data_IF_252272581535
#
_entry.id   IF_252272581535
#
_cell.length_a   1.000
_cell.length_b   1.000
_cell.length_c   1.000
_cell.angle_alpha   90.00
_cell.angle_beta   90.00
_cell.angle_gamma   90.00
#
_symmetry.space_group_name_H-M   'P 1'
#
loop_
_entity.id
_entity.type
_entity.pdbx_description
1 polymer ?
#
# COMPACT_ATOMS: atom_id res chain seq x y z
N UNK A 1 -37.93 -18.85 -19.61
CA UNK A 1 -38.32 -18.07 -18.52
C UNK A 1 -37.46 -18.03 -17.56
N UNK A 2 -37.70 -19.01 -17.12
CA UNK A 2 -36.76 -18.94 -15.53
C UNK A 2 -35.44 -18.47 -15.36
N UNK A 3 -34.75 -19.15 -16.16
CA UNK A 3 -33.16 -18.96 -16.28
C UNK A 3 -33.37 -17.61 -16.88
N UNK A 4 -34.11 -16.78 -17.51
CA UNK A 4 -33.66 -15.47 -17.90
C UNK A 4 -33.91 -14.86 -16.78
N UNK A 5 -34.73 -15.20 -15.78
CA UNK A 5 -35.12 -14.41 -14.36
C UNK A 5 -34.06 -14.44 -13.28
N UNK A 6 -33.70 -15.78 -13.23
CA UNK A 6 -32.66 -16.01 -12.46
C UNK A 6 -31.33 -15.26 -13.17
N UNK A 7 -31.11 -15.37 -14.69
CA UNK A 7 -29.80 -14.28 -14.75
C UNK A 7 -29.77 -13.08 -14.22
N UNK A 8 -31.11 -12.74 -14.56
CA UNK A 8 -31.26 -11.26 -14.24
C UNK A 8 -30.84 -10.77 -13.00
N UNK A 9 -31.36 -11.45 -11.94
CA UNK A 9 -31.14 -11.52 -10.83
C UNK A 9 -29.49 -11.40 -10.03
N UNK A 10 -29.40 -12.68 -10.86
CA UNK A 10 -27.95 -12.92 -10.22
C UNK A 10 -26.68 -12.30 -10.62
N UNK A 11 -26.85 -11.84 -12.01
CA UNK A 11 -25.72 -10.70 -12.79
C UNK A 11 -25.15 -9.96 -11.66
N UNK A 12 -26.27 -8.82 -11.39
CA UNK A 12 -25.80 -7.95 -10.48
C UNK A 12 -25.20 -8.53 -8.98
N UNK A 13 -25.29 -9.54 -8.55
CA UNK A 13 -24.64 -9.97 -7.27
C UNK A 13 -23.55 -10.52 -7.63
N UNK A 14 -23.07 -10.73 -8.84
CA UNK A 14 -21.86 -11.62 -9.48
C UNK A 14 -20.91 -10.73 -9.50
N UNK A 15 -21.31 -9.23 -9.83
CA UNK A 15 -20.58 -8.03 -10.07
C UNK A 15 -20.26 -7.66 -8.67
N UNK A 16 -20.99 -7.31 -7.87
CA UNK A 16 -20.27 -7.11 -6.40
C UNK A 16 -19.66 -7.99 -5.91
N UNK A 17 -19.69 -9.24 -5.79
CA UNK A 17 -19.25 -10.48 -5.32
C UNK A 17 -17.46 -9.98 -5.98
N UNK A 18 -17.77 -10.04 -7.54
CA UNK A 18 -16.42 -9.91 -8.08
C UNK A 18 -15.70 -8.69 -7.68
N UNK A 19 -16.79 -7.36 -7.67
CA UNK A 19 -15.43 -6.50 -7.29
C UNK A 19 -14.85 -6.18 -5.31
N UNK A 20 -15.29 -7.67 -4.73
CA UNK A 20 -14.41 -7.51 -3.60
C UNK A 20 -13.61 -8.77 -3.83
N UNK A 21 -13.97 -9.61 -4.71
CA UNK A 21 -13.02 -10.64 -5.10
C UNK A 21 -11.24 -9.93 -5.70
N UNK A 22 -12.04 -9.36 -6.70
CA UNK A 22 -10.93 -8.71 -7.08
C UNK A 22 -10.03 -7.34 -6.63
N UNK A 23 -10.22 -7.33 -4.87
CA UNK A 23 -9.59 -6.17 -4.58
C UNK A 23 -9.48 -4.99 -4.81
N UNK A 24 -10.66 -4.23 -5.16
CA UNK A 24 -10.87 -3.00 -5.96
C UNK A 24 -10.64 -2.29 -4.97
N UNK A 25 -9.44 -1.03 -5.09
CA UNK A 25 -10.00 -0.38 -4.24
C UNK A 25 -10.88 0.73 -3.90
N UNK A 26 -11.48 0.52 -2.89
CA UNK A 26 -12.82 1.16 -2.18
C UNK A 26 -12.74 2.86 -2.88
N UNK A 27 -13.99 3.13 -3.66
CA UNK A 27 -13.94 4.61 -4.12
C UNK A 27 -13.86 5.62 -3.04
N UNK A 28 -14.04 5.78 -1.72
CA UNK A 28 -14.28 6.35 -1.30
C UNK A 28 -12.92 7.20 -0.45
N UNK A 29 -12.16 5.76 -0.44
CA UNK A 29 -10.80 6.52 0.23
C UNK A 29 -10.07 7.23 -0.89
N UNK A 30 -9.24 8.44 -0.30
CA UNK A 30 -8.55 8.91 -1.69
C UNK A 30 -7.06 8.58 -0.83
N UNK A 31 -6.61 7.61 -1.62
CA UNK A 31 -5.58 6.99 -1.34
C UNK A 31 -3.68 7.86 -1.54
N UNK A 32 -3.95 8.90 -2.51
CA UNK A 32 -2.75 9.98 -2.08
C UNK A 32 -3.16 10.63 -0.98
N UNK A 33 -4.19 11.33 -0.61
CA UNK A 33 -4.02 12.18 0.79
C UNK A 33 -3.80 11.19 2.02
N UNK A 34 -4.25 9.79 1.93
CA UNK A 34 -3.76 9.00 2.97
C UNK A 34 -2.09 8.97 2.87
N UNK A 35 -1.66 8.58 1.74
CA UNK A 35 -0.41 8.75 1.52
C UNK A 35 0.70 9.63 2.23
N UNK A 36 0.17 11.15 1.66
CA UNK A 36 0.50 12.31 2.05
C UNK A 36 0.36 12.05 3.61
N UNK A 37 -1.17 11.94 4.36
CA UNK A 37 -1.03 12.23 6.11
C UNK A 37 0.11 11.18 6.76
N UNK A 38 0.34 10.05 6.04
CA UNK A 38 1.49 9.28 6.32
C UNK A 38 2.78 9.36 6.56
N UNK A 39 2.98 10.04 4.97
CA UNK A 39 4.44 10.69 5.29
C UNK A 39 4.69 11.60 5.56
N UNK A 40 3.28 12.56 6.13
CA UNK A 40 3.58 13.81 7.19
C UNK A 40 4.22 12.92 8.93
N UNK A 41 3.86 11.79 8.96
CA UNK A 41 4.28 11.36 10.37
C UNK A 41 6.05 11.73 10.56
N UNK A 42 6.20 11.95 11.69
CA UNK A 42 7.83 12.27 12.12
C UNK A 42 8.36 10.66 12.26
N UNK A 43 9.76 10.76 11.37
CA UNK A 43 10.92 9.13 11.36
C UNK A 43 10.17 8.37 10.15
N UNK A 44 8.88 8.59 9.13
CA UNK A 44 8.50 7.75 7.88
C UNK A 44 9.31 8.67 6.91
N UNK A 45 10.42 8.16 5.92
CA UNK A 45 11.14 8.15 5.10
C UNK A 45 10.26 7.98 3.64
N UNK A 46 9.59 7.19 3.55
CA UNK A 46 8.76 7.02 2.61
C UNK A 46 8.09 5.62 2.85
N UNK A 47 6.55 5.28 1.62
CA UNK A 47 6.01 4.71 1.64
C UNK A 47 5.31 4.04 0.25
N UNK A 48 5.82 2.73 0.46
CA UNK A 48 5.56 1.95 -1.20
C UNK A 48 4.48 0.92 -0.75
N UNK A 49 4.28 0.59 -1.96
CA UNK A 49 2.90 -0.76 -2.19
C UNK A 49 1.78 -0.60 -1.22
N UNK A 50 1.29 0.60 -1.06
CA UNK A 50 0.12 1.08 -0.04
C UNK A 50 -1.09 0.60 -0.87
N UNK A 51 -1.28 -0.91 -0.90
CA UNK A 51 -2.79 -1.38 -1.53
C UNK A 51 -4.21 -1.45 -0.08
N UNK A 52 -4.77 -0.44 -0.68
CA UNK A 52 -5.97 -0.64 0.62
C UNK A 52 -6.91 -1.26 -0.82
N UNK A 53 -7.79 -2.73 0.47
CA UNK A 53 -9.10 -3.41 -0.42
C UNK A 53 -10.35 -3.76 0.72
N UNK A 54 -11.32 -3.90 0.03
CA UNK A 54 -11.94 -4.73 0.83
C UNK A 54 -12.42 -5.90 1.16
N UNK A 55 -12.56 -6.14 2.33
CA UNK A 55 -12.46 -7.69 2.91
C UNK A 55 -14.02 -8.00 2.69
N UNK A 56 -14.79 -7.19 3.12
CA UNK A 56 -16.45 -7.60 3.61
C UNK A 56 -16.81 -6.22 3.33
N UNK A 57 -18.15 -5.76 3.01
CA UNK A 57 -18.96 -4.47 3.08
C UNK A 57 -18.57 -3.47 4.13
N UNK A 58 -18.35 -2.70 3.86
CA UNK A 58 -17.72 -1.74 4.48
C UNK A 58 -16.37 -1.87 5.65
N UNK A 59 -15.68 -2.97 5.10
CA UNK A 59 -14.50 -3.53 5.99
C UNK A 59 -13.35 -3.25 5.26
N UNK A 60 -12.42 -2.24 5.24
CA UNK A 60 -11.20 -1.83 4.93
C UNK A 60 -9.99 -2.28 5.78
N UNK A 61 -9.16 -3.11 4.43
CA UNK A 61 -7.83 -3.60 5.04
C UNK A 61 -6.84 -2.95 4.44
N UNK A 62 -5.36 -2.19 4.98
CA UNK A 62 -4.83 -1.91 3.92
C UNK A 62 -3.26 -2.84 4.36
N UNK A 63 -2.44 -2.77 2.95
CA UNK A 63 -1.19 -3.46 3.04
C UNK A 63 -0.08 -2.11 2.94
N UNK A 64 0.81 -1.89 3.46
CA UNK A 64 1.85 -0.91 3.14
C UNK A 64 3.26 -1.35 3.63
N UNK A 65 4.27 -0.98 3.07
CA UNK A 65 5.58 -1.03 3.33
C UNK A 65 6.44 0.54 3.55
N UNK A 66 6.99 0.93 5.08
CA UNK A 66 6.92 1.88 5.80
C UNK A 66 8.50 1.82 5.46
N UNK A 67 9.40 3.38 5.18
CA UNK A 67 10.58 3.14 5.08
C UNK A 67 10.93 3.99 6.38
N UNK A 68 11.80 3.34 7.32
CA UNK A 68 11.76 4.35 8.28
C UNK A 68 13.04 4.98 8.59
N UNK A 69 14.13 5.74 9.24
CA UNK A 69 15.68 6.21 9.33
C UNK A 69 15.54 5.15 10.74
N UNK A 70 14.86 5.59 11.95
CA UNK A 70 15.90 4.21 12.76
C UNK A 70 15.01 3.50 13.85
N UNK A 71 15.80 2.33 13.63
CA UNK A 71 14.45 1.25 14.79
C UNK A 71 14.35 1.43 15.93
N UNK A 72 15.01 2.65 16.42
CA UNK A 72 14.48 2.71 17.99
C UNK A 72 12.98 3.37 18.32
N UNK A 73 12.18 4.29 17.27
CA UNK A 73 10.87 4.60 17.17
C UNK A 73 10.15 3.93 16.50
N UNK A 74 10.83 2.98 15.69
CA UNK A 74 9.61 2.31 14.71
C UNK A 74 8.62 1.58 15.04
N UNK A 75 7.98 1.42 16.92
CA UNK A 75 7.15 0.70 16.98
C UNK A 75 6.16 1.95 17.20
N UNK A 76 6.37 3.43 17.38
CA UNK A 76 5.72 4.56 18.03
C UNK A 76 5.18 4.83 16.70
N UNK A 77 6.08 4.94 15.75
CA UNK A 77 5.75 5.34 14.38
C UNK A 77 4.68 4.36 13.59
N UNK A 78 4.59 3.15 13.44
CA UNK A 78 3.76 1.80 13.55
C UNK A 78 2.17 2.22 14.40
N UNK A 79 2.42 2.72 15.56
CA UNK A 79 1.19 3.15 16.08
C UNK A 79 0.36 3.95 15.61
N UNK A 80 1.21 5.68 14.94
CA UNK A 80 0.38 6.54 14.57
C UNK A 80 0.32 6.18 13.46
N UNK A 81 0.62 5.81 12.46
CA UNK A 81 -0.09 5.20 11.21
C UNK A 81 -1.04 4.62 11.06
N UNK A 82 -1.12 2.84 12.09
CA UNK A 82 -2.44 2.60 12.65
C UNK A 82 -3.33 3.69 12.99
N UNK A 83 -3.51 4.45 13.31
CA UNK A 83 -4.13 5.48 14.19
C UNK A 83 -4.80 6.59 12.85
N UNK A 84 -3.62 6.96 12.25
CA UNK A 84 -4.41 7.69 10.79
C UNK A 84 -4.68 6.38 10.07
N UNK A 85 -4.59 5.43 10.06
CA UNK A 85 -5.28 4.72 8.84
C UNK A 85 -6.63 4.40 9.43
N UNK A 86 -6.88 4.33 10.71
CA UNK A 86 -8.44 3.97 11.49
C UNK A 86 -9.24 5.09 11.15
N UNK A 87 -8.20 6.76 11.29
CA UNK A 87 -9.32 7.36 11.18
C UNK A 87 -9.78 8.09 9.79
N UNK A 88 -9.37 6.99 9.07
CA UNK A 88 -9.88 7.43 7.44
C UNK A 88 -10.33 5.84 6.83
N UNK A 89 -10.69 5.00 7.62
CA UNK A 89 -12.05 4.24 7.77
C UNK A 89 -11.33 2.69 7.27
N UNK A 90 -9.86 2.60 7.63
CA UNK A 90 -9.56 1.28 7.23
C UNK A 90 -9.41 0.77 8.63
N UNK A 91 -10.21 -1.04 8.90
CA UNK A 91 -10.11 -1.23 10.12
C UNK A 91 -9.31 -2.12 10.50
N UNK A 92 -8.27 -2.92 9.93
CA UNK A 92 -7.07 -3.23 9.91
C UNK A 92 -5.99 -2.75 8.57
N UNK A 93 -4.63 -2.87 9.33
CA UNK A 93 -3.54 -2.70 8.50
C UNK A 93 -2.31 -3.33 8.70
N UNK A 94 -1.94 -4.22 7.73
CA UNK A 94 -0.23 -4.47 7.54
C UNK A 94 0.85 -4.01 7.61
N UNK A 95 1.35 -3.52 8.21
CA UNK A 95 2.64 -2.40 7.59
C UNK A 95 3.95 -3.16 8.19
N UNK A 96 4.84 -3.36 6.77
CA UNK A 96 6.26 -3.82 6.97
C UNK A 96 6.92 -2.74 6.93
N UNK A 97 7.88 -3.15 8.41
CA UNK A 97 9.06 -2.06 8.67
C UNK A 97 10.56 -1.90 7.88
N UNK A 98 10.57 -1.16 6.48
CA UNK A 98 11.93 -1.26 6.06
C UNK A 98 13.09 0.11 6.85
N UNK A 99 14.00 -0.78 6.70
CA UNK A 99 15.35 0.61 7.17
C UNK A 99 16.13 0.69 6.57
N UNK A 100 16.80 2.13 6.75
CA UNK A 100 17.82 2.14 5.73
C UNK A 100 19.40 1.91 6.24
N UNK A 101 19.53 0.27 5.69
CA UNK A 101 20.85 0.47 5.48
C UNK A 101 21.88 0.67 5.44
N UNK A 102 22.87 1.36 5.82
CA UNK A 102 24.27 2.15 5.93
C UNK A 102 24.75 0.90 5.52
N UNK A 103 24.58 0.38 4.08
CA UNK A 103 26.08 0.12 3.36
C UNK A 103 26.75 0.62 2.87
N UNK A 104 27.88 0.54 3.26
CA UNK A 104 28.98 0.93 2.20
C UNK A 104 29.40 -0.17 0.92
N UNK A 105 28.52 -0.83 0.53
CA UNK A 105 28.20 -1.84 -0.47
C UNK A 105 27.56 -0.91 -1.79
N UNK A 106 27.92 -1.10 -3.05
CA UNK A 106 27.27 -0.52 -4.12
C UNK A 106 25.97 -1.38 -4.87
N UNK A 107 26.06 -2.32 -4.56
CA UNK A 107 24.68 -3.38 -4.26
C UNK A 107 23.80 -2.67 -3.95
N UNK A 108 22.55 -2.00 -5.37
CA UNK A 108 21.33 -1.83 -4.72
C UNK A 108 20.52 -2.67 -5.05
N UNK A 109 19.97 -3.09 -3.66
CA UNK A 109 18.99 -4.18 -3.41
C UNK A 109 17.68 -4.10 -3.41
N UNK A 110 16.92 -3.01 -3.78
CA UNK A 110 15.62 -2.71 -3.99
C UNK A 110 15.24 -2.45 -5.34
N UNK A 111 14.33 -2.44 -6.02
CA UNK A 111 13.49 -2.75 -7.14
C UNK A 111 12.82 -1.34 -7.06
N UNK A 112 13.94 -0.56 -8.02
CA UNK A 112 12.38 1.23 -8.09
C UNK A 112 11.34 0.73 -8.79
N UNK A 113 10.10 1.31 -7.56
CA UNK A 113 8.89 1.35 -8.86
C UNK A 113 8.55 2.96 -8.34
N UNK A 114 8.00 3.28 -9.71
CA UNK A 114 8.10 4.82 -10.48
C UNK A 114 8.20 6.29 -9.65
N UNK A 115 8.12 6.06 -8.44
CA UNK A 115 8.07 7.31 -7.61
C UNK A 115 8.92 7.38 -6.29
N UNK A 116 10.17 6.76 -6.58
CA UNK A 116 10.92 7.13 -5.27
C UNK A 116 11.86 8.35 -5.70
N UNK A 117 12.25 9.65 -4.08
CA UNK A 117 13.31 10.38 -4.65
C UNK A 117 14.39 10.10 -4.69
N UNK A 118 15.08 10.54 -6.23
CA UNK A 118 16.78 10.58 -6.80
C UNK A 118 17.04 10.04 -6.02
N UNK A 119 17.63 9.98 -5.02
CA UNK A 119 18.71 9.93 -3.88
C UNK A 119 18.70 8.39 -3.19
N UNK A 120 17.60 8.51 -3.90
CA UNK A 120 17.27 6.63 -3.50
C UNK A 120 17.53 5.36 -5.06
N UNK A 121 17.53 6.28 -6.04
CA UNK A 121 17.40 5.16 -6.91
C UNK A 121 19.24 5.02 -7.82
N UNK A 122 19.02 3.26 -8.30
CA UNK A 122 20.20 3.21 -8.68
C UNK A 122 20.10 3.74 -10.39
N UNK A 123 20.80 4.90 -10.65
CA UNK A 123 20.49 5.15 -11.77
C UNK A 123 21.65 4.72 -12.76
N UNK A 124 22.83 3.95 -12.09
CA UNK A 124 23.81 3.48 -12.55
C UNK A 124 23.68 2.04 -12.94
N UNK A 125 22.67 1.11 -12.43
CA UNK A 125 22.94 -0.96 -13.02
C UNK A 125 21.60 -1.04 -13.92
N UNK A 126 21.03 -0.27 -14.67
CA UNK A 126 20.40 -0.16 -15.18
C UNK A 126 21.21 -0.47 -17.10
N UNK A 127 22.38 -0.43 -17.27
CA UNK A 127 22.95 -0.57 -18.53
C UNK A 127 23.94 -0.99 -18.82
N UNK A 128 24.13 -2.17 -17.45
CA UNK A 128 25.09 -3.74 -17.95
C UNK A 128 24.46 -4.81 -17.80
N UNK A 129 22.98 -4.99 -18.00
CA UNK A 129 22.29 -5.92 -18.27
C UNK A 129 21.82 -6.28 -20.06
N UNK A 130 22.32 -5.61 -20.73
CA UNK A 130 21.70 -5.56 -21.75
C UNK A 130 23.20 -5.61 -22.88
N UNK A 131 24.12 -6.23 -22.70
CA UNK A 131 25.09 -7.33 -23.66
C UNK A 131 25.02 -8.56 -23.64
#
# INVERSE_FOLDING_TARGET
MIVLLILWTTIPLIYECSKILLQKAPSHINIPSLKEKLLNIPGVRGIHDLHVWELIDSLYIASAHVLVQDNIEAKTILNKMKTVMHKNGIHSSTLQVEFLENSKDNSCKQFCVEECPEDWCCKDIALEDYQ
#
